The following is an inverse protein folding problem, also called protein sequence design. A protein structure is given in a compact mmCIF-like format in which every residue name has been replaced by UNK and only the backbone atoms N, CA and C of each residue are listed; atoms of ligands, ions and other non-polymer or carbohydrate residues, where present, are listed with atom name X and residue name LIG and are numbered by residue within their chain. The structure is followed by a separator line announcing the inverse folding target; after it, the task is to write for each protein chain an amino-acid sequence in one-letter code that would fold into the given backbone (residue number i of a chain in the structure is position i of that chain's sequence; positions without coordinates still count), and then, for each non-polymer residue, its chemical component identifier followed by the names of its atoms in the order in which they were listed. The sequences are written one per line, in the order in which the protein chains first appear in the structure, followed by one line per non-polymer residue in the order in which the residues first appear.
data_IF_257746130535
#
_entry.id   IF_257746130535
#
_cell.length_a   1.000
_cell.length_b   1.000
_cell.length_c   1.000
_cell.angle_alpha   90.00
_cell.angle_beta   90.00
_cell.angle_gamma   90.00
#
_symmetry.space_group_name_H-M   'P 1'
#
loop_
_entity.id
_entity.type
_entity.pdbx_description
1 polymer ?
#
# COMPACT_ATOMS: atom_id res chain seq x y z
N UNK A 1 -1.33 -8.24 -17.80
CA UNK A 1 -2.06 -7.61 -16.46
C UNK A 1 -1.38 -6.75 -15.92
N UNK A 2 -1.82 -5.74 -15.74
CA UNK A 2 -1.53 -4.85 -14.96
C UNK A 2 -1.23 -4.85 -13.25
N UNK A 3 0.13 -5.17 -12.55
CA UNK A 3 -0.25 -5.22 -11.34
C UNK A 3 -0.35 -4.20 -10.93
N UNK A 4 -1.13 -3.54 -10.09
CA UNK A 4 -1.52 -2.25 -9.56
C UNK A 4 -1.30 -1.75 -8.42
N UNK A 5 -1.12 -2.93 -7.39
CA UNK A 5 -0.77 -3.18 -6.19
C UNK A 5 0.12 -3.94 -5.86
N UNK A 6 1.22 -3.30 -5.28
CA UNK A 6 2.50 -4.10 -4.23
C UNK A 6 2.60 -3.12 -3.39
N UNK A 7 2.75 -3.34 -1.85
CA UNK A 7 3.27 -2.34 -0.90
C UNK A 7 2.71 -2.69 0.57
N UNK A 8 2.72 -2.21 1.16
CA UNK A 8 2.75 -2.17 3.05
C UNK A 8 2.73 -0.28 3.25
N UNK A 9 1.41 -0.07 3.83
CA UNK A 9 1.56 1.53 4.71
C UNK A 9 1.49 0.80 6.12
N UNK A 10 2.68 0.99 6.72
CA UNK A 10 2.77 1.37 8.02
C UNK A 10 2.35 2.46 9.11
N UNK A 11 1.28 1.82 9.58
CA UNK A 11 -0.07 2.62 10.25
C UNK A 11 0.69 3.26 11.44
N UNK A 12 1.28 2.17 12.41
CA UNK A 12 1.61 2.57 13.87
C UNK A 12 3.11 1.75 14.31
N UNK A 13 3.48 1.89 15.03
CA UNK A 13 4.87 1.40 16.01
C UNK A 13 4.39 1.44 17.20
N UNK A 14 4.31 0.51 18.28
CA UNK A 14 4.27 0.91 19.56
C UNK A 14 4.54 -0.41 20.75
N UNK A 15 4.43 0.02 21.86
CA UNK A 15 5.11 -1.50 22.64
C UNK A 15 3.91 -1.85 24.05
N UNK A 16 3.54 -2.81 24.27
CA UNK A 16 2.60 -3.18 25.29
C UNK A 16 3.35 -3.98 26.30
N UNK A 17 3.16 -3.61 27.58
CA UNK A 17 4.42 -4.17 29.07
C UNK A 17 3.58 -5.22 29.68
N UNK A 18 3.86 -6.24 29.82
CA UNK A 18 3.58 -6.96 31.09
C UNK A 18 3.39 -6.17 32.18
N UNK A 19 2.85 -6.18 33.38
CA UNK A 19 2.62 -5.98 34.39
C UNK A 19 3.68 -5.82 35.42
N UNK A 20 4.95 -6.64 34.74
CA UNK A 20 5.58 -6.76 35.66
C UNK A 20 6.95 -6.28 34.89
N UNK A 21 7.07 -5.57 33.88
CA UNK A 21 7.65 -4.74 32.75
C UNK A 21 8.81 -5.61 32.58
N UNK A 22 9.04 -6.99 32.76
CA UNK A 22 9.90 -8.20 32.16
C UNK A 22 9.59 -8.63 30.85
N UNK A 23 8.53 -8.36 30.73
CA UNK A 23 8.01 -8.68 29.44
C UNK A 23 7.58 -7.60 28.49
N UNK A 24 7.52 -7.47 27.13
CA UNK A 24 6.86 -6.61 26.21
C UNK A 24 6.70 -7.24 25.24
N UNK A 25 6.12 -6.76 24.17
CA UNK A 25 5.53 -6.82 22.84
C UNK A 25 5.31 -5.71 22.16
N UNK A 26 6.71 -5.39 20.71
CA UNK A 26 6.54 -4.34 20.28
C UNK A 26 5.87 -4.61 18.45
N UNK A 27 4.73 -4.07 18.47
CA UNK A 27 3.86 -4.31 17.69
C UNK A 27 4.14 -3.18 16.30
N UNK A 28 3.90 -3.29 15.04
CA UNK A 28 4.06 -2.69 13.92
C UNK A 28 3.11 -3.40 13.26
N UNK A 29 1.91 -2.37 12.90
CA UNK A 29 0.16 -2.23 12.41
C UNK A 29 0.77 -1.88 11.03
N UNK A 30 0.62 -3.24 9.70
CA UNK A 30 0.44 -2.38 8.63
C UNK A 30 -0.71 -2.36 7.90
N UNK A 31 -0.71 -1.61 6.64
CA UNK A 31 -1.86 -1.62 5.80
C UNK A 31 -1.83 -2.61 4.45
N UNK A 32 -2.08 -3.31 3.83
CA UNK A 32 -1.83 -3.53 2.21
C UNK A 32 -3.05 -4.45 2.08
N UNK A 33 -3.28 -3.97 0.69
CA UNK A 33 -4.51 -3.91 -0.04
C UNK A 33 -3.61 -5.29 -1.22
N UNK A 34 -4.67 -6.69 -1.02
CA UNK A 34 -4.22 -7.92 -1.40
C UNK A 34 -5.07 -8.31 -2.59
N UNK A 35 -5.37 -8.98 -3.75
CA UNK A 35 -5.84 -9.51 -4.72
C UNK A 35 -6.30 -10.67 -4.11
N UNK A 36 -8.03 -10.82 -4.08
CA UNK A 36 -8.70 -11.85 -3.51
C UNK A 36 -9.35 -13.01 -4.65
N UNK A 37 -9.36 -12.15 -5.96
CA UNK A 37 -10.34 -13.45 -6.60
C UNK A 37 -9.28 -13.96 -7.66
N UNK A 38 -9.97 -14.88 -8.42
CA UNK A 38 -8.96 -15.39 -9.51
C UNK A 38 -8.63 -15.30 -11.19
N UNK A 39 -9.27 -14.06 -11.12
CA UNK A 39 -9.31 -13.10 -12.12
C UNK A 39 -10.67 -13.66 -12.94
N UNK A 40 -11.83 -12.78 -12.99
CA UNK A 40 -12.75 -12.94 -13.69
C UNK A 40 -12.98 -12.49 -15.33
N UNK A 41 -13.23 -12.81 -15.96
CA UNK A 41 -13.21 -11.37 -17.28
C UNK A 41 -14.46 -12.19 -18.25
N UNK A 42 -14.86 -10.80 -18.42
CA UNK A 42 -16.30 -10.93 -19.25
C UNK A 42 -15.71 -10.67 -21.01
N UNK A 43 -16.29 -10.81 -22.01
CA UNK A 43 -16.19 -10.40 -22.84
C UNK A 43 -17.68 -10.03 -24.15
N UNK A 44 -16.69 -9.60 -25.20
CA UNK A 44 -18.00 -8.92 -26.67
C UNK A 44 -19.23 -8.57 -26.30
N UNK A 45 -19.01 -7.52 -25.14
CA UNK A 45 -20.48 -7.02 -24.49
C UNK A 45 -21.57 -7.77 -23.82
N UNK A 46 -21.23 -8.56 -23.32
CA UNK A 46 -21.70 -9.95 -22.75
C UNK A 46 -20.94 -8.91 -21.04
N UNK A 47 -22.57 -8.11 -20.62
CA UNK A 47 -21.98 -7.64 -19.32
C UNK A 47 -21.68 -9.17 -18.11
N UNK A 48 -21.15 -8.89 -17.11
CA UNK A 48 -20.50 -10.51 -16.37
C UNK A 48 -20.54 -9.70 -14.91
N UNK A 49 -20.77 -10.56 -14.00
CA UNK A 49 -20.72 -10.61 -12.44
C UNK A 49 -19.73 -11.28 -11.73
N UNK A 50 -18.23 -10.47 -11.44
CA UNK A 50 -17.59 -11.35 -10.75
C UNK A 50 -18.31 -11.17 -9.35
N UNK A 51 -18.45 -12.50 -8.15
CA UNK A 51 -18.92 -12.65 -7.19
C UNK A 51 -17.55 -13.34 -6.42
N UNK A 52 -16.99 -12.97 -5.14
CA UNK A 52 -16.00 -13.27 -4.45
C UNK A 52 -16.92 -13.59 -3.45
N UNK A 53 -16.37 -14.54 -2.41
CA UNK A 53 -16.27 -14.80 -1.04
C UNK A 53 -15.80 -13.66 -0.63
N UNK A 54 -16.11 -12.94 0.33
CA UNK A 54 -15.16 -12.24 1.53
C UNK A 54 -15.26 -12.72 2.68
N UNK A 55 -14.20 -12.47 3.66
CA UNK A 55 -14.26 -13.09 4.50
C UNK A 55 -13.62 -11.56 5.55
N UNK A 56 -14.38 -11.55 6.49
CA UNK A 56 -14.23 -10.06 7.71
C UNK A 56 -13.75 -10.58 8.86
N UNK A 57 -12.19 -10.06 9.58
CA UNK A 57 -11.95 -10.11 11.06
C UNK A 57 -10.95 -11.10 10.78
N UNK A 58 -10.44 -11.70 11.72
CA UNK A 58 -9.63 -12.37 12.17
C UNK A 58 -10.21 -13.92 12.25
N UNK A 59 -8.73 -14.90 11.73
CA UNK A 59 -8.83 -16.11 11.75
C UNK A 59 -9.21 -16.54 12.72
N UNK A 60 -9.68 -18.05 13.16
CA UNK A 60 -9.57 -18.66 14.78
C UNK A 60 -8.26 -18.79 14.99
N UNK A 61 -7.82 -19.31 13.93
CA UNK A 61 -6.13 -19.57 14.19
C UNK A 61 -5.51 -18.59 14.72
N UNK A 62 -5.78 -17.60 14.15
CA UNK A 62 -4.67 -16.42 14.34
C UNK A 62 -5.29 -15.76 15.91
N UNK A 63 -6.32 -15.66 16.39
CA UNK A 63 -6.98 -15.60 17.35
C UNK A 63 -6.77 -16.63 18.87
N UNK A 64 -6.21 -17.72 17.85
CA UNK A 64 -5.44 -18.54 18.82
C UNK A 64 -4.51 -18.40 19.83
N UNK A 65 -3.41 -18.03 18.33
CA UNK A 65 -1.96 -17.04 18.71
C UNK A 65 -2.50 -16.04 19.31
N UNK A 66 -3.41 -15.00 19.06
CA UNK A 66 -3.13 -13.96 20.25
C UNK A 66 -4.03 -14.41 21.52
N UNK A 67 -4.59 -15.28 22.10
CA UNK A 67 -4.72 -15.82 23.31
C UNK A 67 -3.76 -16.67 24.14
N UNK A 68 -2.92 -17.31 22.93
CA UNK A 68 -1.44 -17.73 23.80
C UNK A 68 -0.80 -16.79 24.49
N UNK A 69 -0.68 -16.12 23.33
CA UNK A 69 0.48 -14.38 23.35
C UNK A 69 -0.33 -13.74 24.44
N UNK A 70 -1.04 -13.23 24.92
CA UNK A 70 -2.07 -12.28 25.81
C UNK A 70 -1.70 -13.39 27.32
N UNK A 71 -2.34 -14.65 27.33
CA UNK A 71 -1.90 -15.35 28.10
C UNK A 71 -1.02 -15.79 28.87
N UNK A 72 -0.09 -16.50 28.44
CA UNK A 72 1.25 -17.02 28.29
C UNK A 72 2.52 -15.90 28.67
N UNK A 73 2.52 -14.67 27.60
CA UNK A 73 3.26 -13.86 27.66
C UNK A 73 2.94 -12.61 28.33
N UNK A 74 2.26 -12.05 28.28
CA UNK A 74 2.07 -10.62 28.82
C UNK A 74 1.43 -11.07 30.80
N UNK A 75 0.72 -11.99 30.46
CA UNK A 75 0.18 -12.67 31.74
C UNK A 75 -1.54 -11.73 32.06
N UNK A 76 -1.38 -11.40 30.74
CA UNK A 76 -2.96 -10.99 30.78
C UNK A 76 -4.53 -12.14 31.17
N UNK A 77 -4.92 -11.20 31.43
CA UNK A 77 -5.83 -12.46 31.76
C UNK A 77 -7.39 -12.47 30.73
N UNK A 78 -7.08 -11.40 29.89
CA UNK A 78 -8.17 -11.53 28.99
C UNK A 78 -7.37 -10.62 27.57
N UNK A 79 -7.68 -11.65 26.15
CA UNK A 79 -6.90 -11.21 25.11
C UNK A 79 -7.99 -9.71 24.92
N UNK A 80 -8.67 -9.30 25.35
CA UNK A 80 -9.66 -8.25 25.70
C UNK A 80 -8.71 -6.85 25.96
N UNK A 81 -8.13 -6.98 27.00
CA UNK A 81 -7.15 -6.18 27.42
C UNK A 81 -6.69 -5.71 26.20
N UNK A 82 -5.47 -6.75 25.40
CA UNK A 82 -4.74 -6.67 24.50
C UNK A 82 -4.81 -6.14 23.04
N UNK A 83 -6.40 -5.98 23.66
CA UNK A 83 -7.46 -5.85 22.18
C UNK A 83 -7.71 -3.81 22.19
N UNK A 84 -7.92 -4.04 23.77
CA UNK A 84 -8.17 -2.27 23.73
C UNK A 84 -6.65 -1.86 24.13
N UNK A 85 -5.00 -1.82 24.22
CA UNK A 85 -4.64 -1.57 24.11
C UNK A 85 -4.10 -0.63 22.53
N UNK A 86 -3.92 -2.17 22.13
CA UNK A 86 -4.00 -2.31 20.15
C UNK A 86 -5.05 -0.63 19.58
N UNK A 87 -6.32 -0.85 20.09
CA UNK A 87 -7.18 0.19 19.65
C UNK A 87 -6.95 1.37 19.90
N UNK A 88 -6.68 1.74 21.58
CA UNK A 88 -6.45 3.08 21.91
C UNK A 88 -5.06 3.51 21.30
N UNK A 89 -3.88 2.81 20.88
CA UNK A 89 -2.81 2.97 20.11
C UNK A 89 -3.06 3.17 18.63
N UNK A 90 -3.66 2.42 18.04
CA UNK A 90 -3.87 2.84 16.63
C UNK A 90 -5.11 3.96 16.54
N UNK A 91 -5.67 4.09 17.42
CA UNK A 91 -6.78 5.34 17.55
C UNK A 91 -8.12 4.97 16.38
N UNK A 92 -8.30 3.36 16.59
CA UNK A 92 -9.43 2.83 15.75
C UNK A 92 -9.98 1.77 16.32
N UNK A 93 -11.21 1.07 16.07
CA UNK A 93 -11.98 -0.12 16.52
C UNK A 93 -11.14 -1.30 15.78
N UNK A 94 -10.52 -2.44 15.89
CA UNK A 94 -10.56 -3.70 15.68
C UNK A 94 -11.32 -4.72 15.72
N UNK A 95 -11.72 -5.19 14.31
CA UNK A 95 -12.73 -6.85 14.60
C UNK A 95 -11.68 -7.61 14.78
N UNK A 96 -11.57 -8.29 16.21
CA UNK A 96 -10.88 -9.78 16.28
C UNK A 96 -12.39 -10.86 16.26
N UNK A 97 -12.94 -10.58 15.88
CA UNK A 97 -14.27 -11.49 15.83
C UNK A 97 -13.57 -12.43 14.40
N UNK A 98 -14.29 -14.16 14.62
CA UNK A 98 -13.97 -14.70 13.92
C UNK A 98 -14.64 -14.90 12.64
N UNK A 99 -13.82 -14.74 11.52
CA UNK A 99 -14.37 -14.77 10.10
C UNK A 99 -15.44 -15.07 9.87
N UNK A 100 -16.52 -13.68 9.66
CA UNK A 100 -17.75 -14.11 9.18
C UNK A 100 -17.60 -13.82 7.06
N UNK A 101 -17.93 -15.09 6.70
CA UNK A 101 -18.26 -15.10 5.51
C UNK A 101 -19.17 -14.17 4.87
N UNK A 102 -18.94 -13.62 3.52
CA UNK A 102 -20.16 -13.07 3.25
C UNK A 102 -19.73 -13.10 1.42
N UNK A 103 -21.23 -12.95 0.82
CA UNK A 103 -20.68 -12.68 -1.01
C UNK A 103 -20.89 -11.06 -1.04
N UNK A 104 -19.32 -10.84 -2.28
CA UNK A 104 -19.77 -9.64 -2.92
C UNK A 104 -19.81 -9.79 -4.37
N UNK A 105 -20.74 -8.58 -4.95
CA UNK A 105 -20.66 -8.77 -6.21
C UNK A 105 -20.55 -8.03 -7.08
N UNK A 106 -19.24 -7.79 -7.67
CA UNK A 106 -18.95 -6.85 -9.07
C UNK A 106 -19.04 -6.69 -10.10
N UNK A 107 -20.10 -6.00 -10.59
CA UNK A 107 -20.33 -5.74 -12.06
C UNK A 107 -19.10 -5.65 -13.27
N UNK A 108 -18.97 -6.33 -14.17
CA UNK A 108 -18.20 -6.37 -15.26
C UNK A 108 -18.89 -5.95 -16.26
N UNK A 109 -18.45 -4.75 -17.11
CA UNK A 109 -19.18 -4.40 -18.20
C UNK A 109 -18.25 -4.33 -19.33
N UNK A 110 -17.63 -5.09 -20.16
CA UNK A 110 -16.70 -5.33 -21.55
C UNK A 110 -17.26 -4.34 -23.01
N UNK A 111 -16.51 -3.96 -23.59
CA UNK A 111 -16.68 -3.21 -24.47
C UNK A 111 -17.33 -4.37 -25.44
N UNK A 112 -18.34 -4.24 -26.78
CA UNK A 112 -19.05 -4.90 -27.58
C UNK A 112 -18.05 -5.95 -28.16
N UNK A 113 -16.85 -5.28 -28.76
CA UNK A 113 -15.83 -5.78 -29.24
C UNK A 113 -14.71 -6.53 -28.26
N UNK A 114 -14.48 -6.50 -27.23
CA UNK A 114 -13.38 -6.48 -26.39
C UNK A 114 -13.47 -7.41 -25.26
N UNK A 115 -12.98 -6.99 -23.94
CA UNK A 115 -12.48 -7.79 -22.94
C UNK A 115 -12.63 -6.89 -22.04
N UNK A 116 -13.06 -7.72 -20.99
CA UNK A 116 -13.23 -6.48 -19.30
C UNK A 116 -12.59 -7.60 -18.05
N UNK A 117 -10.93 -7.80 -17.87
CA UNK A 117 -10.70 -8.57 -16.72
C UNK A 117 -11.36 -7.91 -15.54
N UNK A 118 -11.40 -8.08 -14.17
CA UNK A 118 -12.08 -7.91 -13.28
C UNK A 118 -10.70 -8.58 -11.97
N UNK A 119 -9.70 -7.45 -11.74
CA UNK A 119 -9.26 -8.03 -10.16
C UNK A 119 -9.48 -7.49 -9.28
N UNK A 120 -10.23 -7.81 -7.66
CA UNK A 120 -11.09 -7.49 -6.81
C UNK A 120 -9.85 -7.27 -5.63
N UNK A 121 -9.33 -6.65 -4.80
CA UNK A 121 -8.63 -6.17 -4.04
C UNK A 121 -9.74 -6.03 -2.50
N UNK A 122 -8.55 -6.80 -1.63
CA UNK A 122 -9.34 -6.35 -0.31
C UNK A 122 -8.29 -5.54 0.60
N UNK A 123 -8.65 -4.94 1.10
CA UNK A 123 -7.54 -4.27 2.65
C UNK A 123 -7.47 -5.18 3.29
N UNK A 124 -6.51 -5.59 4.05
CA UNK A 124 -5.52 -6.29 5.16
C UNK A 124 -5.38 -5.26 5.63
N UNK A 125 -5.26 -5.90 7.04
CA UNK A 125 -4.43 -5.03 8.44
C UNK A 125 -3.76 -6.04 9.30
N UNK A 126 -2.30 -5.87 9.35
CA UNK A 126 -1.28 -7.08 9.41
C UNK A 126 -0.86 -6.63 10.60
N UNK A 127 -1.11 -7.20 12.16
CA UNK A 127 -0.59 -6.97 13.33
C UNK A 127 0.94 -7.96 13.09
N UNK A 128 1.97 -7.26 13.12
CA UNK A 128 3.52 -7.83 12.96
C UNK A 128 3.96 -7.87 14.64
N UNK A 129 4.08 -8.74 15.62
CA UNK A 129 4.60 -8.10 16.92
C UNK A 129 5.61 -9.03 17.07
N UNK A 130 6.79 -8.92 17.87
CA UNK A 130 7.59 -9.23 18.36
C UNK A 130 8.08 -9.15 19.75
N UNK A 131 7.99 -10.29 20.67
CA UNK A 131 8.29 -10.00 21.64
C UNK A 131 9.49 -9.95 22.29
N UNK A 132 9.86 -9.23 23.18
CA UNK A 132 11.00 -9.12 24.33
C UNK A 132 11.00 -9.69 25.52
N UNK A 133 11.91 -9.84 26.36
CA UNK A 133 12.15 -10.71 27.54
C UNK A 133 13.42 -9.62 27.90
N UNK A 134 13.51 -9.18 29.17
CA UNK A 134 14.34 -8.86 29.99
C UNK A 134 15.54 -9.84 30.47
N UNK A 135 16.42 -9.64 30.39
CA UNK A 135 17.79 -10.90 30.58
C UNK A 135 18.00 -10.81 32.55
N UNK A 136 17.44 -11.66 32.86
CA UNK A 136 17.81 -11.91 34.40
C UNK A 136 19.29 -12.10 35.20
N UNK A 137 20.09 -12.36 34.14
CA UNK A 137 21.65 -12.35 34.53
C UNK A 137 22.80 -11.56 34.32
N UNK A 138 22.01 -10.24 33.49
CA UNK A 138 22.76 -9.57 33.33
C UNK A 138 22.73 -8.29 34.10
N UNK A 139 24.21 -7.56 34.05
CA UNK A 139 24.34 -6.26 34.88
C UNK A 139 23.99 -5.42 34.12
N UNK A 140 23.32 -5.31 32.68
CA UNK A 140 23.21 -4.51 31.94
C UNK A 140 21.48 -3.96 32.29
N UNK A 141 21.27 -2.69 32.18
CA UNK A 141 19.74 -2.83 32.09
C UNK A 141 18.70 -2.65 31.41
N UNK A 142 19.94 -2.79 30.12
CA UNK A 142 18.89 -2.74 28.60
C UNK A 142 18.73 -3.71 27.45
N UNK A 143 19.13 -5.25 28.29
CA UNK A 143 19.36 -6.42 26.86
C UNK A 143 18.23 -6.82 27.52
N UNK A 144 17.52 -7.06 26.34
CA UNK A 144 16.07 -7.28 25.88
C UNK A 144 16.83 -8.95 24.87
N UNK A 145 15.93 -10.13 25.46
CA UNK A 145 15.70 -10.90 24.40
C UNK A 145 14.73 -10.70 23.38
N UNK A 146 15.49 -10.30 22.12
CA UNK A 146 14.10 -10.38 20.85
C UNK A 146 14.10 -12.30 21.06
N UNK A 147 12.35 -12.14 20.70
CA UNK A 147 12.64 -13.74 20.05
C UNK A 147 11.24 -13.65 18.95
N UNK A 148 11.37 -14.26 17.86
CA UNK A 148 11.17 -14.27 16.29
C UNK A 148 9.91 -13.15 16.53
N UNK A 149 9.45 -12.80 15.42
CA UNK A 149 8.43 -12.02 15.17
C UNK A 149 7.16 -13.07 14.55
N UNK A 150 5.78 -12.39 15.26
CA UNK A 150 4.62 -13.40 14.62
C UNK A 150 3.78 -12.41 13.66
N UNK A 151 2.80 -12.89 12.95
CA UNK A 151 2.17 -12.16 12.50
C UNK A 151 0.73 -12.55 12.47
N UNK A 152 -0.12 -11.24 12.86
CA UNK A 152 -1.38 -11.59 12.19
C UNK A 152 -2.34 -10.92 11.46
N UNK A 153 -3.28 -11.66 10.41
CA UNK A 153 -3.94 -10.54 9.65
C UNK A 153 -5.57 -10.86 9.90
N UNK A 154 -5.99 -9.14 9.76
CA UNK A 154 -6.98 -8.66 9.58
C UNK A 154 -8.13 -8.80 8.51
N UNK A 155 -9.25 -9.05 7.98
CA UNK A 155 -9.30 -8.45 7.03
C UNK A 155 -10.63 -7.90 7.13
N UNK A 156 -10.13 -6.58 6.82
CA UNK A 156 -11.27 -5.74 6.67
C UNK A 156 -12.37 -5.92 5.77
N UNK A 157 -13.64 -4.78 6.00
CA UNK A 157 -14.82 -4.50 5.35
C UNK A 157 -14.22 -3.72 3.66
N UNK A 158 -13.15 -3.41 3.49
CA UNK A 158 -12.67 -2.51 2.47
C UNK A 158 -12.08 -3.33 1.16
N UNK A 159 -13.17 -3.08 0.18
CA UNK A 159 -13.00 -3.50 -0.99
C UNK A 159 -12.83 -2.80 -2.23
N UNK A 160 -11.98 -2.86 -3.05
CA UNK A 160 -11.84 -2.21 -4.68
C UNK A 160 -11.98 -3.23 -5.60
N UNK A 161 -12.39 -2.72 -6.61
CA UNK A 161 -12.30 -3.39 -8.02
C UNK A 161 -11.67 -2.83 -9.34
N UNK A 162 -10.37 -3.01 -10.27
CA UNK A 162 -9.97 -2.84 -10.85
C UNK A 162 -10.18 -3.32 -12.67
N UNK A 163 -10.66 -3.05 -13.11
CA UNK A 163 -11.15 -3.42 -14.84
C UNK A 163 -9.80 -3.07 -15.60
N UNK A 164 -9.29 -4.33 -16.04
CA UNK A 164 -8.59 -4.27 -17.02
C UNK A 164 -9.42 -4.61 -18.38
N UNK A 165 -9.14 -3.49 -18.91
CA UNK A 165 -10.68 -3.45 -20.23
C UNK A 165 -9.32 -3.19 -21.68
N UNK A 166 -10.08 -4.22 -22.41
CA UNK A 166 -9.32 -4.03 -23.72
C UNK A 166 -10.28 -3.99 -25.00
N UNK A 167 -10.55 -3.10 -25.63
CA UNK A 167 -11.34 -2.80 -27.07
C UNK A 167 -11.78 -3.73 -27.63
N UNK A 168 -10.72 -4.60 -28.25
CA UNK A 168 -10.65 -5.21 -29.38
C UNK A 168 -10.04 -7.23 -28.77
N UNK A 169 -10.87 -7.58 -28.65
CA UNK A 169 -10.79 -9.37 -28.40
C UNK A 169 -10.60 -9.93 -30.07
N UNK A 170 -9.91 -10.45 -30.76
CA UNK A 170 -10.36 -11.31 -31.44
C UNK A 170 -11.25 -12.50 -31.06
N UNK A 171 -11.58 -12.48 -30.03
CA UNK A 171 -12.76 -13.91 -29.86
C UNK A 171 -14.19 -13.13 -30.06
N UNK A 172 -14.12 -12.05 -30.39
CA UNK A 172 -15.50 -11.59 -30.41
C UNK A 172 -15.72 -10.92 -31.65
N UNK A 173 -15.49 -11.47 -32.84
CA UNK A 173 -15.70 -11.25 -34.66
C UNK A 173 -16.53 -10.52 -34.76
N UNK A 174 -15.48 -9.25 -34.29
CA UNK A 174 -16.44 -7.45 -34.59
C UNK A 174 -16.13 -7.69 -35.76
N UNK A 175 -17.42 -6.95 -37.21
CA UNK A 175 -17.04 -6.27 -38.24
C UNK A 175 -16.03 -5.94 -38.29
N UNK A 176 -16.05 -4.76 -37.93
CA UNK A 176 -14.70 -3.93 -37.63
C UNK A 176 -13.61 -4.21 -36.93
N UNK A 177 -12.65 -4.70 -36.70
CA UNK A 177 -11.97 -5.01 -35.50
C UNK A 177 -11.29 -3.18 -35.34
N UNK A 178 -11.97 -2.79 -34.27
CA UNK A 178 -11.03 -1.64 -33.86
C UNK A 178 -9.32 -2.05 -34.03
N UNK A 179 -8.57 -0.83 -34.70
CA UNK A 179 -7.41 -1.89 -34.01
C UNK A 179 -7.02 -1.69 -32.57
N UNK A 180 -6.66 -2.59 -32.55
CA UNK A 180 -5.75 -2.67 -30.85
C UNK A 180 -5.25 -1.42 -30.65
N UNK A 181 -5.43 -1.24 -28.95
CA UNK A 181 -4.68 0.22 -29.10
C UNK A 181 -3.08 -0.01 -29.19
N UNK A 182 -2.40 0.50 -30.08
CA UNK A 182 -0.77 0.41 -30.10
C UNK A 182 -0.41 0.88 -29.06
N UNK A 183 0.07 0.47 -28.29
CA UNK A 183 0.68 1.34 -26.85
C UNK A 183 1.99 0.94 -27.59
N UNK A 184 3.41 2.02 -27.57
CA UNK A 184 4.81 1.83 -27.84
C UNK A 184 5.73 0.77 -26.29
N UNK A 185 5.15 1.16 -25.42
CA UNK A 185 5.32 0.07 -24.11
C UNK A 185 4.68 0.96 -23.30
N UNK A 186 5.36 0.18 -22.17
CA UNK A 186 5.03 0.87 -20.46
C UNK A 186 5.65 2.01 -20.21
N UNK A 187 5.33 2.95 -19.33
CA UNK A 187 6.08 4.02 -18.54
C UNK A 187 5.52 3.56 -17.25
N UNK A 188 6.78 3.78 -16.38
CA UNK A 188 6.59 3.58 -14.49
C UNK A 188 6.21 5.05 -13.89
N UNK A 189 5.43 5.42 -13.64
CA UNK A 189 4.54 6.67 -12.75
C UNK A 189 5.04 6.63 -10.95
N UNK A 190 5.99 7.25 -10.85
CA UNK A 190 6.08 7.23 -9.23
C UNK A 190 5.88 8.27 -8.69
N UNK A 191 5.39 8.15 -7.29
CA UNK A 191 4.56 9.29 -6.58
C UNK A 191 5.28 9.14 -5.16
N UNK A 192 6.82 9.19 -5.17
CA UNK A 192 7.50 8.84 -4.02
C UNK A 192 7.33 7.17 -3.79
N UNK A 193 6.79 7.05 -2.35
CA UNK A 193 6.65 5.58 -2.22
C UNK A 193 5.71 4.92 -2.85
N UNK A 194 5.05 5.21 -3.81
CA UNK A 194 4.15 4.28 -4.80
C UNK A 194 4.27 4.58 -5.97
N UNK A 195 3.61 3.33 -7.39
CA UNK A 195 4.27 4.03 -8.10
C UNK A 195 3.04 2.63 -9.07
N UNK A 196 3.06 2.92 -10.18
CA UNK A 196 1.90 2.18 -11.31
C UNK A 196 2.79 2.27 -12.74
N UNK A 197 2.32 0.53 -13.69
CA UNK A 197 2.92 1.00 -14.70
C UNK A 197 1.64 1.32 -15.64
N UNK A 198 1.66 2.19 -16.36
CA UNK A 198 0.41 2.68 -17.62
C UNK A 198 1.21 2.51 -19.07
N UNK A 199 0.28 2.01 -19.76
CA UNK A 199 0.86 1.48 -21.29
C UNK A 199 0.84 3.51 -21.52
N UNK A 200 1.54 3.17 -22.55
CA UNK A 200 1.79 4.66 -23.67
C UNK A 200 2.08 4.65 -24.77
N UNK A 201 1.51 5.73 -25.82
CA UNK A 201 2.15 5.47 -27.40
C UNK A 201 2.07 6.98 -27.81
N UNK A 202 3.22 7.08 -28.46
CA UNK A 202 3.87 8.26 -28.67
C UNK A 202 2.90 8.57 -30.19
N UNK A 203 3.14 10.12 -30.15
CA UNK A 203 2.20 10.74 -30.94
C UNK A 203 3.46 11.51 -32.15
N UNK A 204 2.71 12.08 -33.18
CA UNK A 204 3.38 13.06 -34.10
C UNK A 204 3.51 14.51 -32.67
N UNK A 205 2.81 14.52 -32.02
CA UNK A 205 2.81 15.80 -30.92
C UNK A 205 3.58 15.88 -29.44
N UNK A 206 4.00 14.31 -29.36
CA UNK A 206 3.93 14.26 -28.32
C UNK A 206 3.54 12.70 -27.68
N UNK A 207 3.39 12.52 -26.28
CA UNK A 207 3.15 11.10 -25.99
C UNK A 207 1.36 11.11 -25.53
N UNK A 208 1.12 9.78 -25.39
CA UNK A 208 -0.11 9.95 -24.63
C UNK A 208 -0.27 8.53 -23.72
N UNK A 209 -0.50 9.02 -22.45
CA UNK A 209 -0.54 7.55 -21.20
C UNK A 209 -2.28 7.44 -21.27
N UNK A 210 -2.35 6.12 -20.83
CA UNK A 210 -3.71 5.45 -20.56
C UNK A 210 -4.21 5.11 -19.26
N UNK A 211 -4.48 5.52 -17.97
CA UNK A 211 -4.64 5.32 -16.95
C UNK A 211 -6.42 4.90 -16.95
N UNK A 212 -6.81 3.36 -16.75
CA UNK A 212 -8.02 2.99 -16.67
C UNK A 212 -8.91 3.82 -18.27
N UNK A 213 -10.25 4.42 -18.19
CA UNK A 213 -10.46 4.95 -19.61
C UNK A 213 -9.99 6.39 -20.09
N UNK A 214 -8.94 6.95 -19.18
CA UNK A 214 -8.60 8.13 -19.27
C UNK A 214 -7.38 7.93 -19.97
N UNK A 215 -7.27 9.17 -21.26
CA UNK A 215 -6.26 8.81 -22.22
C UNK A 215 -5.58 10.56 -21.66
N UNK A 216 -4.45 10.75 -21.31
CA UNK A 216 -4.02 11.76 -20.75
C UNK A 216 -2.61 12.18 -21.58
N UNK A 217 -2.30 13.54 -22.17
CA UNK A 217 -2.16 13.81 -23.40
C UNK A 217 -0.90 14.81 -22.99
N UNK A 218 0.69 14.43 -23.46
CA UNK A 218 1.66 15.22 -23.11
C UNK A 218 2.20 15.86 -24.38
N UNK A 219 2.00 17.03 -24.41
CA UNK A 219 2.57 17.52 -25.61
C UNK A 219 4.38 17.99 -25.49
N UNK A 220 4.64 18.00 -26.67
CA UNK A 220 6.15 18.44 -27.06
C UNK A 220 6.81 19.15 -28.21
N UNK A 221 7.04 20.51 -28.37
CA UNK A 221 7.38 21.00 -29.52
C UNK A 221 8.87 20.57 -30.21
N UNK A 222 9.49 20.06 -29.05
CA UNK A 222 10.82 18.72 -29.21
C UNK A 222 10.22 17.76 -28.99
N UNK A 223 10.24 16.54 -29.78
CA UNK A 223 9.67 15.50 -29.10
C UNK A 223 11.25 14.75 -28.54
N UNK A 224 12.13 14.69 -29.72
CA UNK A 224 12.90 14.14 -29.41
C UNK A 224 14.32 14.64 -28.09
N UNK A 225 13.63 15.44 -27.71
CA UNK A 225 14.27 15.98 -26.23
C UNK A 225 13.19 15.70 -25.14
N UNK A 226 12.01 15.44 -25.60
CA UNK A 226 11.04 14.69 -24.49
C UNK A 226 11.07 13.26 -24.21
N UNK A 227 11.83 12.83 -25.25
CA UNK A 227 12.14 11.51 -25.41
C UNK A 227 13.54 10.43 -24.68
N UNK A 228 13.64 11.60 -24.75
CA UNK A 228 15.28 11.27 -23.79
C UNK A 228 15.27 11.81 -22.57
N UNK A 229 14.44 12.42 -22.13
CA UNK A 229 14.31 12.78 -21.22
C UNK A 229 13.36 12.21 -19.95
N UNK A 230 12.25 11.18 -20.76
CA UNK A 230 11.93 10.51 -20.27
C UNK A 230 12.89 9.15 -19.67
N UNK A 231 13.99 8.77 -20.52
CA UNK A 231 15.57 8.06 -19.81
C UNK A 231 15.64 8.48 -18.76
N UNK A 232 16.00 9.89 -18.10
CA UNK A 232 16.19 10.18 -16.84
C UNK A 232 15.44 10.54 -16.13
N UNK A 233 13.84 10.75 -16.61
CA UNK A 233 12.88 10.66 -15.99
C UNK A 233 12.21 12.13 -15.83
N UNK A 234 11.16 12.68 -16.11
CA UNK A 234 10.22 13.31 -15.92
C UNK A 234 9.35 13.67 -14.57
N UNK A 235 9.07 15.00 -14.38
CA UNK A 235 8.28 15.39 -13.80
C UNK A 235 6.93 15.87 -13.61
N UNK A 236 6.24 14.76 -13.66
CA UNK A 236 4.35 15.07 -14.24
C UNK A 236 3.67 15.35 -12.75
N UNK A 237 2.61 16.55 -13.47
CA UNK A 237 1.38 16.24 -12.11
C UNK A 237 0.21 15.47 -12.60
N UNK A 238 -0.37 14.49 -11.96
CA UNK A 238 -1.46 13.71 -12.45
C UNK A 238 -2.96 14.36 -11.22
N UNK A 239 -3.63 14.02 -11.93
CA UNK A 239 -5.30 14.35 -10.94
C UNK A 239 -5.04 13.11 -10.39
N UNK A 240 -4.76 13.37 -9.18
CA UNK A 240 -5.11 12.21 -7.72
C UNK A 240 -6.82 11.31 -7.99
N UNK A 241 -7.64 11.97 -8.43
CA UNK A 241 -8.59 10.86 -9.01
C UNK A 241 -8.43 9.96 -10.50
N UNK A 242 -7.25 10.11 -11.03
CA UNK A 242 -7.35 9.15 -12.02
C UNK A 242 -6.70 8.26 -11.31
N UNK A 243 -5.36 8.41 -10.22
CA UNK A 243 -5.26 7.16 -9.66
C UNK A 243 -5.68 6.24 -9.12
N UNK A 244 -5.76 4.97 -8.65
CA UNK A 244 -6.49 4.68 -8.04
C UNK A 244 -6.60 4.55 -6.76
N UNK A 245 -7.48 4.45 -6.11
CA UNK A 245 -7.71 4.82 -4.70
C UNK A 245 -6.55 3.55 -3.82
N UNK A 246 -6.52 2.38 -3.84
CA UNK A 246 -5.43 2.17 -2.83
C UNK A 246 -4.21 2.01 -3.29
N UNK A 247 -3.85 2.70 -4.22
CA UNK A 247 -2.26 3.39 -4.48
C UNK A 247 -2.57 4.56 -3.82
N UNK A 248 -3.27 5.79 -3.93
CA UNK A 248 -3.38 6.85 -2.93
C UNK A 248 -3.06 6.39 -1.69
N UNK A 249 -4.13 5.28 -1.32
CA UNK A 249 -4.65 4.95 0.07
C UNK A 249 -2.66 4.82 0.38
N UNK A 250 -2.05 3.91 0.13
CA UNK A 250 -0.91 3.36 0.21
C UNK A 250 0.34 4.84 0.21
N UNK A 251 0.16 5.35 -0.81
CA UNK A 251 0.73 6.37 -0.46
C UNK A 251 0.60 7.88 0.53
N UNK A 252 -0.68 7.76 1.04
CA UNK A 252 -1.13 8.96 1.96
C UNK A 252 -1.77 9.62 1.51
N UNK A 253 -2.05 10.20 0.43
CA UNK A 253 -2.57 11.32 -0.38
C UNK A 253 -3.85 11.29 -1.00
N UNK A 254 -4.85 10.56 0.29
CA UNK A 254 -6.03 10.25 -0.29
C UNK A 254 -6.95 11.75 -0.64
N UNK A 255 -6.28 12.60 0.75
CA UNK A 255 -6.68 14.31 0.17
C UNK A 255 -6.64 14.73 -0.81
N UNK A 256 -5.58 14.28 -1.27
CA UNK A 256 -4.55 15.19 -2.67
C UNK A 256 -5.74 15.66 -3.56
N UNK A 257 -5.65 16.71 -4.14
CA UNK A 257 -6.16 17.17 -5.32
C UNK A 257 -5.38 16.60 -6.80
N UNK A 258 -3.98 16.65 -6.84
CA UNK A 258 -2.80 16.29 -7.80
C UNK A 258 -1.52 15.52 -6.96
N UNK A 259 -1.30 14.67 -7.98
CA UNK A 259 -0.01 13.98 -7.43
C UNK A 259 1.24 14.57 -8.24
N UNK A 260 2.62 15.01 -7.84
CA UNK A 260 3.78 15.33 -8.51
C UNK A 260 4.36 13.64 -8.41
N UNK A 261 4.25 13.48 -9.22
CA UNK A 261 5.22 11.88 -10.09
C UNK A 261 6.91 11.97 -10.99
N UNK A 262 6.83 11.18 -10.63
CA UNK A 262 8.49 11.39 -11.81
C UNK A 262 7.92 9.65 -12.41
N UNK A 263 8.05 10.68 -13.90
CA UNK A 263 7.89 9.01 -15.14
C UNK A 263 9.46 9.18 -15.64
N UNK A 264 8.98 7.30 -16.03
CA UNK A 264 10.13 7.00 -16.55
C UNK A 264 9.97 6.26 -17.39
N UNK A 265 10.41 5.82 -18.78
CA UNK A 265 10.67 4.47 -19.60
C UNK A 265 10.38 3.19 -18.91
N UNK A 266 9.50 2.32 -18.99
CA UNK A 266 9.64 1.03 -18.32
C UNK A 266 10.43 -0.11 -18.93
N UNK A 267 11.48 -0.39 -18.97
CA UNK A 267 12.16 -1.69 -19.72
C UNK A 267 12.05 -2.60 -18.95
N UNK A 268 11.11 -3.60 -19.25
CA UNK A 268 11.27 -5.41 -19.35
C UNK A 268 12.42 -5.82 -18.82
N UNK A 269 13.06 -5.61 -17.73
CA UNK A 269 14.68 -6.13 -17.32
C UNK A 269 14.03 -7.61 -17.80
N UNK A 270 13.99 -8.21 -18.44
CA UNK A 270 14.39 -9.70 -18.78
C UNK A 270 15.13 -10.30 -18.28
N UNK A 271 15.03 -11.27 -17.03
CA UNK A 271 15.84 -12.34 -16.35
C UNK A 271 17.19 -11.29 -15.78
N UNK A 272 17.16 -10.26 -14.80
CA UNK A 272 18.29 -10.35 -13.70
C UNK A 272 17.74 -10.40 -12.67
N UNK A 273 18.46 -11.85 -12.55
CA UNK A 273 18.22 -12.66 -11.06
C UNK A 273 17.85 -11.93 -9.95
N UNK A 274 16.61 -12.20 -9.04
CA UNK A 274 16.52 -11.44 -8.02
C UNK A 274 17.13 -11.75 -6.93
N UNK A 275 18.24 -10.54 -6.60
CA UNK A 275 18.69 -10.76 -5.49
C UNK A 275 17.84 -11.06 -4.26
N UNK A 276 18.05 -12.47 -3.65
CA UNK A 276 17.55 -12.96 -2.34
C UNK A 276 17.55 -11.50 -1.40
N UNK A 277 16.78 -10.79 -0.90
CA UNK A 277 16.23 -10.01 0.01
C UNK A 277 16.96 -10.14 1.32
N UNK A 278 18.26 -9.92 1.44
CA UNK A 278 19.09 -9.80 2.40
C UNK A 278 18.18 -8.28 3.18
N UNK A 279 17.43 -8.55 4.52
CA UNK A 279 17.03 -7.75 5.34
C UNK A 279 17.53 -6.43 5.17
N UNK A 280 16.84 -5.22 5.55
CA UNK A 280 17.33 -4.31 5.94
C UNK A 280 17.70 -4.03 7.26
N UNK A 281 19.19 -4.45 7.55
CA UNK A 281 20.28 -3.50 8.78
C UNK A 281 20.05 -1.78 8.79
N UNK A 282 18.45 -1.54 9.55
CA UNK A 282 18.68 -0.23 9.32
C UNK A 282 19.32 -0.07 10.73
N UNK A 283 20.76 0.07 10.75
CA UNK A 283 21.27 1.13 11.67
C UNK A 283 21.19 2.17 11.77
N UNK A 284 20.47 2.49 12.85
CA UNK A 284 19.79 4.40 13.10
C UNK A 284 21.29 4.46 14.15
N UNK A 285 22.36 5.03 13.89
CA UNK A 285 23.09 5.98 14.33
C UNK A 285 22.53 6.94 15.26
N UNK A 286 21.95 6.52 16.51
CA UNK A 286 21.52 8.06 17.42
C UNK A 286 22.75 8.68 17.74
N UNK A 287 22.69 10.16 16.57
CA UNK A 287 23.98 10.96 17.50
C UNK A 287 23.32 11.69 18.29
N UNK A 288 23.27 11.85 19.68
CA UNK A 288 23.10 12.80 20.72
C UNK A 288 24.20 13.84 20.82
N UNK A 289 24.03 14.68 19.98
CA UNK A 289 24.36 16.32 20.32
C UNK A 289 22.93 16.93 21.10
N UNK A 290 24.00 16.96 22.17
CA UNK A 290 23.05 17.80 23.06
C UNK A 290 23.26 19.32 22.78
N UNK A 291 22.26 19.84 22.76
CA UNK A 291 21.67 21.44 22.38
C UNK A 291 22.05 22.46 23.87
N UNK A 292 23.11 22.57 24.86
CA UNK A 292 22.48 23.27 26.12
C UNK A 292 21.94 24.65 25.50
N UNK A 293 21.15 24.88 26.13
CA UNK A 293 20.00 26.42 25.73
C UNK A 293 21.38 27.40 26.72
N UNK A 294 21.71 28.31 26.11
CA UNK A 294 21.70 29.31 26.42
C UNK A 294 21.00 30.35 26.90
N UNK A 295 20.45 30.40 28.44
CA UNK A 295 19.42 31.40 28.98
C UNK A 295 19.44 32.93 28.68
N UNK A 296 18.24 33.16 28.28
CA UNK A 296 18.28 34.46 27.78
C UNK A 296 18.32 35.72 29.05
N UNK A 297 19.11 36.54 28.97
CA UNK A 297 19.46 37.37 29.71
C UNK A 297 18.14 38.28 29.50
N UNK A 298 17.46 38.93 31.21
CA UNK A 298 16.45 39.88 31.30
C UNK A 298 16.80 41.29 31.14
N UNK A 299 15.55 41.24 30.38
CA UNK A 299 14.68 42.94 30.35
C UNK A 299 15.65 44.16 30.08
N UNK A 300 15.58 44.86 29.04
CA UNK A 300 15.76 46.44 28.59
C UNK A 300 14.38 46.61 28.09
N UNK A 301 13.49 47.52 29.37
CA UNK A 301 12.14 48.11 28.77
C UNK A 301 12.34 49.26 27.92
N UNK A 302 11.27 49.32 27.16
CA UNK A 302 10.49 50.50 25.99
C UNK A 302 10.11 50.87 26.78
N UNK A 303 10.39 52.58 27.02
CA UNK A 303 9.12 53.44 27.22
C UNK A 303 8.67 54.24 26.06
N UNK A 304 7.53 54.30 25.69
CA UNK A 304 6.77 54.58 24.77
C UNK A 304 7.38 56.33 24.65
N UNK A 305 7.23 57.08 24.32
CA UNK A 305 6.75 58.71 24.10
C UNK A 305 6.94 59.41 22.56
N UNK A 306 5.71 59.99 22.48
CA UNK A 306 5.53 60.95 21.29
C UNK A 306 5.82 60.59 19.76
#
# INVERSE_FOLDING_TARGET
MALYFSGRKLLKTFSTYAPDERNRIDWRVYEEWRDIDEGTTSRCGIEGTCTVEVAKGISEKSMSILKEVAGVTLGLKDVWALKYDVEQSIGREINWEVTEKSTKSFRIQPPKCGRSALTVYQLFRVYEFTFLRKKWLTFSEDKWVRLPTRRIEERTNNHDAMPDTIESDPACKCPQPQPEPTFDGFMHLSFGTIGMRVPYRETQAGFELQIDRHVIHFGSDDLPTLMRSLEDGIDIAVDAALVPEPLRFLGQVEEATQLLGRMVKWVDEVEAAVPEFADPVVSIAISTETWVAEDPTPGQALTPDA
#
